data_IF_990084652138
#
_entry.id   IF_990084652138
#
_cell.length_a   1.000
_cell.length_b   1.000
_cell.length_c   1.000
_cell.angle_alpha   90.00
_cell.angle_beta   90.00
_cell.angle_gamma   90.00
#
_symmetry.space_group_name_H-M   'P 1'
#
loop_
_entity.id
_entity.type
_entity.pdbx_description
1 polymer ?
#
# COMPACT_ATOMS: atom_id res chain seq x y z
N UNK A 1 10.14 2.96 -3.90
CA UNK A 1 10.64 2.01 -4.17
C UNK A 1 12.26 1.98 -4.03
N UNK A 2 12.97 0.69 -4.09
CA UNK A 2 14.63 0.20 -3.55
C UNK A 2 15.53 0.64 -4.38
N UNK A 3 16.69 1.13 -4.37
CA UNK A 3 17.65 1.52 -5.11
C UNK A 3 18.44 0.11 -5.70
N UNK A 4 17.89 -1.34 -5.15
CA UNK A 4 18.32 -2.26 -6.05
C UNK A 4 17.08 -3.28 -6.64
N UNK A 5 17.28 -4.11 -7.47
CA UNK A 5 16.11 -4.47 -7.49
C UNK A 5 15.44 -5.70 -6.84
N UNK A 6 14.06 -5.28 -6.31
CA UNK A 6 13.73 -6.43 -5.71
C UNK A 6 12.06 -7.28 -6.00
N UNK A 7 11.85 -8.31 -5.67
CA UNK A 7 10.90 -8.81 -6.03
C UNK A 7 9.45 -9.26 -4.81
N UNK A 8 8.77 -9.01 -5.18
CA UNK A 8 7.75 -9.43 -4.13
C UNK A 8 6.66 -10.60 -4.56
N UNK A 9 6.02 -10.98 -3.77
CA UNK A 9 5.36 -12.25 -3.86
C UNK A 9 4.16 -12.31 -2.34
N UNK A 10 3.29 -12.69 -2.77
CA UNK A 10 2.32 -12.72 -1.85
C UNK A 10 1.87 -14.16 -1.71
N UNK A 11 2.39 -15.28 -0.67
CA UNK A 11 2.30 -16.63 -0.57
C UNK A 11 0.97 -16.77 0.01
N UNK A 12 0.27 -15.76 0.91
CA UNK A 12 -1.35 -16.13 1.13
C UNK A 12 -1.77 -14.51 0.93
N UNK A 13 -2.71 -14.73 0.20
CA UNK A 13 -3.83 -13.51 0.22
C UNK A 13 -4.83 -14.15 -0.02
N UNK A 14 -6.08 -13.93 1.26
CA UNK A 14 -7.22 -14.20 1.67
C UNK A 14 -7.97 -12.80 2.06
N UNK A 15 -8.11 -11.88 1.47
CA UNK A 15 -8.70 -10.24 1.74
C UNK A 15 -9.96 -10.64 1.15
N UNK A 16 -10.90 -10.47 1.84
CA UNK A 16 -12.97 -9.95 1.56
C UNK A 16 -12.48 -8.60 1.59
N UNK A 17 -13.45 -7.86 0.68
CA UNK A 17 -13.60 -6.66 0.78
C UNK A 17 -15.23 -5.86 0.58
N UNK A 18 -15.65 -5.65 1.28
CA UNK A 18 -17.22 -4.97 1.27
C UNK A 18 -16.83 -3.41 0.70
N UNK A 19 -18.02 -3.15 -0.39
CA UNK A 19 -17.89 -1.87 -0.87
C UNK A 19 -19.41 -1.83 -0.99
N UNK A 20 -19.41 -0.11 -0.53
CA UNK A 20 -20.48 0.50 -0.14
C UNK A 20 -20.48 1.47 -1.48
N UNK A 21 -21.62 1.50 -2.12
CA UNK A 21 -21.47 2.29 -3.08
C UNK A 21 -22.90 3.87 -3.05
N UNK A 22 -22.88 4.65 -3.75
CA UNK A 22 -23.92 5.68 -3.96
C UNK A 22 -25.07 5.53 -4.91
N UNK A 23 -26.25 6.34 -5.20
CA UNK A 23 -27.35 5.78 -5.83
C UNK A 23 -26.90 5.63 -7.73
N UNK A 24 -26.05 6.52 -7.88
CA UNK A 24 -25.55 5.90 -9.17
C UNK A 24 -24.56 4.86 -9.13
N UNK A 25 -24.29 3.92 -8.14
CA UNK A 25 -23.37 3.15 -8.55
C UNK A 25 -22.05 2.97 -8.04
N UNK A 26 -21.12 4.39 -7.71
CA UNK A 26 -20.03 4.68 -7.50
C UNK A 26 -19.62 4.38 -6.67
N UNK A 27 -18.32 3.64 -6.01
CA UNK A 27 -18.18 3.27 -4.51
C UNK A 27 -17.82 4.59 -3.82
N UNK A 28 -18.18 4.70 -2.63
CA UNK A 28 -17.66 5.41 -1.90
C UNK A 28 -16.39 5.29 -0.51
N UNK A 29 -17.18 4.00 -0.50
CA UNK A 29 -16.28 3.38 0.90
C UNK A 29 -16.26 1.62 0.26
N UNK A 30 -14.94 1.58 0.70
CA UNK A 30 -14.82 0.17 1.25
C UNK A 30 -13.54 -0.75 2.24
N UNK A 31 -14.05 -1.49 2.86
CA UNK A 31 -13.72 -2.29 4.02
C UNK A 31 -12.74 -3.66 3.59
N UNK A 32 -11.60 -3.78 3.00
CA UNK A 32 -10.76 -4.87 2.94
C UNK A 32 -10.21 -5.63 4.25
N UNK A 33 -10.59 -6.49 4.67
CA UNK A 33 -9.98 -7.20 5.80
C UNK A 33 -9.46 -8.74 5.17
N UNK A 34 -8.70 -9.43 5.87
CA UNK A 34 -8.51 -10.76 5.93
C UNK A 34 -6.82 -11.25 5.93
N UNK A 35 -6.21 -12.29 5.61
CA UNK A 35 -4.95 -12.86 5.67
C UNK A 35 -4.30 -12.29 4.46
N UNK A 36 -3.05 -11.86 4.71
CA UNK A 36 -2.15 -11.42 3.71
C UNK A 36 -0.69 -11.35 4.23
N UNK A 37 0.07 -12.59 3.51
CA UNK A 37 1.65 -12.31 3.95
C UNK A 37 2.08 -12.01 2.87
N UNK A 38 3.41 -11.05 2.82
CA UNK A 38 4.34 -10.74 1.58
C UNK A 38 5.54 -11.24 1.78
N UNK A 39 6.36 -12.13 0.87
CA UNK A 39 7.57 -12.16 1.17
C UNK A 39 8.42 -11.07 0.23
N UNK A 40 9.56 -10.32 0.64
CA UNK A 40 10.19 -9.97 -0.18
C UNK A 40 11.63 -9.76 -0.56
N UNK A 41 12.04 -10.06 -1.59
CA UNK A 41 13.62 -10.83 -1.58
C UNK A 41 14.62 -9.84 -2.90
N UNK A 42 15.83 -8.92 -2.49
CA UNK A 42 17.08 -8.44 -3.12
C UNK A 42 17.00 -9.27 -4.03
N UNK A 43 17.17 -9.13 -5.22
CA UNK A 43 17.63 -9.99 -6.44
C UNK A 43 19.16 -10.11 -6.70
N UNK A 44 19.80 -8.92 -5.66
CA UNK A 44 21.49 -8.64 -6.13
C UNK A 44 22.00 -9.69 -4.74
N UNK A 45 21.36 -9.86 -4.01
CA UNK A 45 21.58 -10.22 -2.71
C UNK A 45 21.12 -11.80 -2.40
N UNK A 46 19.78 -12.20 -2.97
CA UNK A 46 18.85 -13.21 -2.57
C UNK A 46 18.44 -13.56 -1.48
N UNK A 47 18.70 -12.02 -0.45
CA UNK A 47 18.01 -11.86 0.93
C UNK A 47 16.35 -11.39 0.87
N UNK A 48 15.83 -12.14 1.71
CA UNK A 48 14.46 -12.48 1.93
C UNK A 48 13.97 -11.91 2.97
N UNK A 49 12.93 -11.53 3.22
CA UNK A 49 11.99 -11.02 4.25
C UNK A 49 10.35 -11.14 4.11
N UNK A 50 9.53 -11.75 5.06
CA UNK A 50 8.54 -11.75 5.61
C UNK A 50 7.92 -11.13 6.17
N UNK A 51 6.73 -10.39 5.53
CA UNK A 51 6.07 -9.51 6.48
C UNK A 51 4.66 -10.02 6.15
N UNK A 52 3.72 -10.33 7.74
CA UNK A 52 2.39 -10.36 7.82
C UNK A 52 1.74 -8.96 7.80
N UNK A 53 1.00 -9.04 6.43
CA UNK A 53 -0.09 -7.83 6.44
C UNK A 53 -1.32 -8.11 6.92
N UNK A 54 -1.44 -8.83 7.66
CA UNK A 54 -2.89 -9.41 8.08
C UNK A 54 -3.66 -8.24 8.65
N UNK A 55 -4.83 -8.43 8.26
CA UNK A 55 -5.68 -7.31 8.97
C UNK A 55 -6.76 -6.67 8.35
N UNK A 56 -6.79 -5.20 8.73
CA UNK A 56 -8.26 -4.45 8.26
C UNK A 56 -7.48 -3.00 7.43
N UNK A 57 -7.73 -2.49 6.64
CA UNK A 57 -7.66 -1.58 5.81
C UNK A 57 -8.97 -1.05 4.83
N UNK A 58 -9.10 0.28 4.40
CA UNK A 58 -10.40 1.02 4.04
C UNK A 58 -9.99 1.52 3.02
N UNK A 59 -10.67 1.96 2.17
CA UNK A 59 -10.94 2.72 1.05
C UNK A 59 -12.06 3.67 1.15
N UNK A 60 -11.50 5.36 0.64
CA UNK A 60 -12.64 6.25 0.51
C UNK A 60 -11.93 6.93 -1.01
N UNK A 61 -13.14 7.26 -1.38
CA UNK A 61 -13.30 7.99 -2.79
C UNK A 61 -13.76 9.52 -2.17
N UNK A 62 -12.57 10.21 -2.28
CA UNK A 62 -13.19 11.79 -2.15
C UNK A 62 -13.72 12.58 -2.87
N UNK A 63 -13.78 11.84 -3.93
CA UNK A 63 -14.21 12.79 -5.50
C UNK A 63 -15.52 11.77 -5.74
N UNK A 64 -16.48 12.36 -6.22
CA UNK A 64 -17.35 11.07 -6.30
C UNK A 64 -17.36 11.03 -7.93
N UNK A 65 -17.87 9.74 -8.53
CA UNK A 65 -17.39 9.89 -9.85
C UNK A 65 -16.14 9.62 -10.36
N UNK A 66 -15.23 10.04 -9.36
CA UNK A 66 -13.71 9.54 -10.07
C UNK A 66 -13.36 8.59 -9.08
N UNK A 67 -13.11 7.22 -9.63
CA UNK A 67 -12.65 5.74 -8.93
C UNK A 67 -11.17 5.84 -9.29
N UNK A 68 -10.34 6.53 -10.20
CA UNK A 68 -9.22 6.96 -10.36
C UNK A 68 -8.15 7.50 -9.05
N UNK A 69 -8.93 8.11 -7.95
CA UNK A 69 -8.33 8.63 -6.93
C UNK A 69 -9.40 7.96 -5.80
N UNK A 70 -8.38 7.35 -4.95
CA UNK A 70 -8.84 7.05 -3.39
C UNK A 70 -8.11 7.06 -2.38
N UNK A 71 -8.36 6.90 -1.32
CA UNK A 71 -7.49 7.07 0.14
C UNK A 71 -7.53 5.69 0.83
N UNK A 72 -6.39 5.06 0.27
CA UNK A 72 -6.28 3.32 1.40
C UNK A 72 -5.78 4.34 3.03
N UNK A 73 -6.41 3.44 3.45
CA UNK A 73 -5.87 3.19 5.08
C UNK A 73 -5.67 2.30 5.88
N UNK A 74 -4.56 2.04 6.85
CA UNK A 74 -4.88 1.30 7.43
C UNK A 74 -3.59 0.93 8.53
N UNK A 75 -3.72 -0.33 9.41
CA UNK A 75 -3.25 -0.50 10.51
C UNK A 75 -1.52 -1.15 9.99
N UNK A 76 -2.03 -2.56 9.13
CA UNK A 76 -0.94 -3.43 8.64
C UNK A 76 -0.74 -3.51 7.19
N UNK A 77 0.01 -2.56 6.56
CA UNK A 77 -0.11 -2.84 4.98
C UNK A 77 1.26 -1.96 4.50
N UNK A 78 1.26 -2.12 3.18
CA UNK A 78 2.85 -1.47 2.54
C UNK A 78 2.35 -0.71 1.37
N UNK A 79 2.96 0.58 1.01
CA UNK A 79 3.28 1.40 0.06
C UNK A 79 4.79 1.74 -0.40
N UNK A 80 5.23 0.94 -1.78
CA UNK A 80 6.59 1.46 -2.58
C UNK A 80 6.16 2.92 -3.19
N UNK A 81 6.76 4.10 -3.01
CA UNK A 81 6.68 5.48 -2.70
C UNK A 81 7.86 5.98 -3.65
N UNK A 82 7.21 6.00 -5.04
CA UNK A 82 8.61 6.07 -5.95
C UNK A 82 9.01 7.69 -6.31
N UNK A 83 9.78 8.33 -6.99
CA UNK A 83 10.41 9.61 -7.25
C UNK A 83 9.51 10.86 -7.11
N UNK A 84 8.79 10.51 -8.10
CA UNK A 84 7.05 11.23 -8.35
C UNK A 84 6.54 11.70 -7.24
N UNK A 85 6.62 10.66 -6.12
CA UNK A 85 5.77 10.14 -4.76
C UNK A 85 5.74 11.34 -3.66
N UNK A 86 4.76 12.05 -3.05
CA UNK A 86 4.93 12.68 -2.11
C UNK A 86 4.70 12.53 -0.86
N UNK A 87 5.05 13.18 0.15
CA UNK A 87 5.92 13.78 0.79
C UNK A 87 7.48 12.71 1.23
N UNK A 88 7.09 11.77 0.54
CA UNK A 88 7.97 10.86 0.89
C UNK A 88 8.41 10.04 -0.42
N UNK A 89 9.69 9.75 -0.88
CA UNK A 89 9.71 9.62 -2.12
C UNK A 89 11.15 8.22 -2.04
N UNK A 90 11.44 6.92 -2.99
CA UNK A 90 12.18 6.36 -2.99
C UNK A 90 12.57 5.32 -1.19
N UNK A 91 11.27 5.08 -1.12
CA UNK A 91 10.65 4.47 -0.01
C UNK A 91 10.23 2.80 -0.19
N UNK A 92 10.29 1.95 0.49
CA UNK A 92 9.12 0.99 0.54
C UNK A 92 8.55 0.61 2.34
N UNK A 93 7.18 1.34 2.20
CA UNK A 93 7.02 1.44 3.88
C UNK A 93 5.65 0.52 3.99
N UNK A 94 6.04 -0.33 5.36
CA UNK A 94 5.35 -1.07 5.51
C UNK A 94 4.83 -0.64 7.20
N UNK A 95 3.79 0.24 6.91
CA UNK A 95 2.98 0.18 8.56
C UNK A 95 2.86 -0.71 9.41
N UNK A 96 2.79 -0.57 10.86
CA UNK A 96 2.39 -1.32 12.49
C UNK A 96 2.05 -0.56 13.30
N UNK A 97 1.29 0.45 12.46
CA UNK A 97 0.66 1.86 13.08
C UNK A 97 -0.46 2.11 12.31
N UNK A 98 -0.47 3.37 11.55
CA UNK A 98 -1.30 3.92 11.10
C UNK A 98 -0.66 4.27 9.95
N UNK A 99 -1.59 4.08 8.49
CA UNK A 99 -0.82 4.67 7.48
C UNK A 99 -1.98 5.26 6.38
N UNK A 100 -2.33 6.32 5.72
CA UNK A 100 -2.76 6.58 5.06
C UNK A 100 -2.41 7.25 4.07
N UNK A 101 -2.94 6.94 2.29
CA UNK A 101 -2.25 7.14 1.42
C UNK A 101 -3.86 7.66 0.26
N UNK A 102 -2.93 8.42 -0.65
CA UNK A 102 -4.30 9.15 -1.76
C UNK A 102 -3.24 8.15 -2.59
N UNK A 103 -4.11 7.42 -3.66
CA UNK A 103 -3.52 6.80 -4.70
C UNK A 103 -4.32 7.39 -6.00
N UNK A 104 -3.64 7.37 -7.27
CA UNK A 104 -4.29 8.75 -8.00
C UNK A 104 -3.68 7.66 -9.31
N UNK A 105 -4.52 7.37 -10.32
CA UNK A 105 -4.02 6.37 -11.76
C UNK A 105 -4.73 7.64 -12.87
N UNK A 106 -3.50 8.05 -13.10
CA UNK A 106 -3.94 8.65 -14.46
C UNK A 106 -2.23 7.91 -15.43
N UNK A 107 -2.98 8.27 -17.15
CA UNK A 107 -2.26 8.04 -17.76
C UNK A 107 -1.12 6.64 -17.87
N UNK A 108 -1.72 5.60 -17.29
CA UNK A 108 -1.39 4.26 -16.89
C UNK A 108 -0.29 4.37 -15.27
N UNK A 109 0.30 5.57 -15.42
CA UNK A 109 0.73 5.71 -13.96
C UNK A 109 -0.14 5.48 -12.47
N UNK A 110 0.69 5.29 -11.72
CA UNK A 110 -0.04 5.43 -10.22
C UNK A 110 0.69 6.24 -9.56
N UNK A 111 0.37 7.71 -9.28
CA UNK A 111 1.15 8.71 -7.85
C UNK A 111 0.43 8.70 -6.86
N UNK A 112 1.19 8.62 -5.74
CA UNK A 112 1.13 8.48 -3.99
C UNK A 112 1.22 9.53 -3.37
N UNK A 113 0.28 9.91 -2.56
CA UNK A 113 0.87 10.96 -1.38
C UNK A 113 0.13 10.35 -0.40
N UNK A 114 1.31 10.53 0.16
CA UNK A 114 1.51 9.48 1.65
C UNK A 114 0.82 10.79 2.80
N UNK A 115 -0.46 10.86 3.59
CA UNK A 115 -1.12 11.73 3.84
C UNK A 115 -0.85 11.84 5.50
N UNK A 116 -0.57 10.07 5.32
CA UNK A 116 -0.50 10.43 7.24
C UNK A 116 0.61 8.68 7.46
N UNK A 117 1.15 8.91 8.66
CA UNK A 117 1.84 7.74 8.78
C UNK A 117 2.18 8.13 10.28
N UNK A 118 1.77 7.44 11.16
CA UNK A 118 1.41 7.23 12.62
C UNK A 118 1.65 5.83 13.54
N UNK A 119 2.75 5.87 14.60
CA UNK A 119 3.05 4.49 15.08
C UNK A 119 4.49 3.92 14.29
N UNK A 120 4.26 2.54 14.74
CA UNK A 120 5.64 2.11 14.43
C UNK A 120 5.62 1.90 12.31
N UNK A 121 6.81 2.00 12.15
CA UNK A 121 6.78 1.48 10.64
C UNK A 121 8.07 0.85 10.42
N UNK A 122 8.20 0.54 8.99
CA UNK A 122 9.48 0.10 8.85
C UNK A 122 9.38 0.72 7.19
N UNK A 123 10.98 0.83 6.99
CA UNK A 123 11.98 1.12 5.41
C UNK A 123 11.70 -0.41 5.12
N UNK A 124 11.39 -1.53 3.94
CA UNK A 124 11.68 -2.35 3.37
C UNK A 124 12.87 -2.24 2.87
N UNK A 125 13.26 -1.20 1.80
CA UNK A 125 14.56 -1.06 1.48
C UNK A 125 15.53 -0.97 2.67
N UNK A 126 15.77 -0.23 3.57
CA UNK A 126 16.82 -0.07 4.82
C UNK A 126 16.84 -1.60 5.25
N UNK A 127 15.87 -2.23 5.80
CA UNK A 127 15.96 -3.85 5.13
C UNK A 127 16.07 -4.53 5.00
N UNK A 128 16.15 -4.68 3.76
CA UNK A 128 16.87 -5.43 2.22
C UNK A 128 17.98 -4.93 1.63
N UNK A 129 18.70 -3.71 2.96
CA UNK A 129 20.21 -3.71 2.15
C UNK A 129 21.15 -4.83 2.36
N UNK A 130 21.82 -5.00 1.57
CA UNK A 130 22.77 -5.80 1.60
C UNK A 130 23.91 -5.77 2.70
#
# INVERSE_FOLDING_TARGET
>A
MCAFPTHAEFPVVDMVQKTWTNDAGDPVYAVISGPLIMDVTNKDTGKTVRRDLSGTGTLSYPEPGRTDTYVLSGGDWGVGLHTSDRPAHNKWLVSRGFMSVRLTKSGGETHRELLTLQGRYENLCETLKP
#
